data_IF_806533139472
#
_entry.id   IF_806533139472
#
_cell.length_a   1.000
_cell.length_b   1.000
_cell.length_c   1.000
_cell.angle_alpha   90.00
_cell.angle_beta   90.00
_cell.angle_gamma   90.00
#
_symmetry.space_group_name_H-M   'P 1'
#
loop_
_entity.id
_entity.type
_entity.pdbx_description
1 polymer ?
#
# COMPACT_ATOMS: atom_id res chain seq x y z
N UNK A 1 25.78 -36.24 -41.72
CA UNK A 1 24.93 -37.12 -40.56
C UNK A 1 25.80 -35.88 -39.36
N UNK A 2 25.69 -35.30 -38.97
CA UNK A 2 26.05 -34.47 -37.53
C UNK A 2 24.89 -34.85 -36.21
N UNK A 3 25.05 -35.80 -35.07
CA UNK A 3 24.23 -36.10 -34.36
C UNK A 3 24.18 -34.28 -33.79
N UNK A 4 22.92 -34.19 -33.03
CA UNK A 4 22.54 -33.18 -32.35
C UNK A 4 22.66 -33.72 -30.93
N UNK A 5 23.87 -32.85 -30.35
CA UNK A 5 24.01 -33.71 -28.63
C UNK A 5 22.88 -32.76 -28.08
N UNK A 6 21.98 -33.14 -27.54
CA UNK A 6 20.41 -32.95 -26.55
C UNK A 6 20.81 -32.97 -25.17
N UNK A 7 21.97 -33.04 -24.59
CA UNK A 7 22.15 -32.71 -23.27
C UNK A 7 21.95 -31.66 -22.78
N UNK A 8 20.38 -31.22 -22.58
CA UNK A 8 19.71 -30.45 -21.97
C UNK A 8 20.03 -30.80 -20.25
N UNK A 9 21.15 -30.39 -19.80
CA UNK A 9 21.39 -30.99 -18.13
C UNK A 9 19.90 -30.21 -17.11
N UNK A 10 18.79 -31.10 -17.37
CA UNK A 10 17.58 -30.23 -15.90
C UNK A 10 18.52 -30.05 -14.89
N UNK A 11 18.83 -28.66 -14.66
CA UNK A 11 19.42 -28.55 -13.35
C UNK A 11 17.86 -28.90 -12.25
N UNK A 12 18.31 -29.55 -11.29
CA UNK A 12 17.99 -30.28 -10.55
C UNK A 12 16.77 -28.89 -9.55
N UNK A 13 16.38 -27.95 -10.13
CA UNK A 13 15.88 -26.88 -9.27
C UNK A 13 15.22 -27.55 -8.41
N UNK A 14 15.03 -27.06 -6.60
CA UNK A 14 13.91 -27.78 -5.87
C UNK A 14 12.75 -27.51 -6.39
N UNK A 15 12.06 -28.58 -6.38
CA UNK A 15 10.35 -28.13 -7.15
C UNK A 15 9.91 -27.71 -5.78
N UNK A 16 9.41 -26.19 -5.66
CA UNK A 16 8.40 -26.00 -4.59
C UNK A 16 7.25 -26.11 -4.58
N UNK A 17 6.53 -26.63 -3.60
CA UNK A 17 5.34 -26.99 -3.68
C UNK A 17 4.59 -25.86 -3.64
N UNK A 18 4.20 -25.22 -4.15
CA UNK A 18 3.28 -23.80 -3.79
C UNK A 18 1.93 -23.73 -2.73
N UNK A 19 0.90 -25.08 -2.71
CA UNK A 19 0.55 -25.50 -1.95
C UNK A 19 0.79 -26.03 -0.63
N UNK A 20 1.87 -26.47 -0.54
CA UNK A 20 2.17 -26.96 0.88
C UNK A 20 2.91 -25.47 1.61
N UNK A 21 3.07 -24.34 0.87
CA UNK A 21 3.55 -23.06 0.99
C UNK A 21 2.15 -22.50 1.88
N UNK A 22 1.69 -22.76 1.37
CA UNK A 22 0.36 -22.17 1.74
C UNK A 22 -0.68 -23.03 3.00
N UNK A 23 -0.54 -23.96 3.08
CA UNK A 23 -0.77 -24.97 4.40
C UNK A 23 -0.10 -24.60 5.58
N UNK A 24 1.21 -23.91 5.35
CA UNK A 24 1.82 -23.80 6.16
C UNK A 24 1.70 -22.47 6.78
N UNK A 25 1.46 -21.65 5.86
CA UNK A 25 0.83 -20.23 5.62
C UNK A 25 -0.65 -19.88 6.96
N UNK A 26 -1.23 -20.83 6.49
CA UNK A 26 -2.66 -21.09 6.90
C UNK A 26 -2.47 -22.02 8.07
N UNK A 27 -1.76 -22.42 8.78
CA UNK A 27 -1.49 -22.86 9.72
C UNK A 27 -0.46 -22.07 10.87
N UNK A 28 -0.48 -20.83 10.34
CA UNK A 28 0.39 -19.68 11.36
C UNK A 28 1.88 -19.90 11.64
N UNK A 29 2.09 -21.33 10.80
CA UNK A 29 3.60 -21.27 10.46
C UNK A 29 4.28 -20.15 9.46
N UNK A 30 5.86 -19.93 10.25
CA UNK A 30 6.53 -19.00 9.44
C UNK A 30 7.17 -19.69 8.37
N UNK A 31 7.42 -19.02 6.57
CA UNK A 31 8.16 -19.36 5.52
C UNK A 31 9.23 -19.40 6.10
N UNK A 32 10.68 -19.98 6.06
CA UNK A 32 11.96 -20.36 5.97
C UNK A 32 12.27 -18.73 4.71
N UNK A 33 13.80 -18.38 5.43
CA UNK A 33 14.45 -17.34 4.21
C UNK A 33 14.22 -17.87 3.03
N UNK A 34 14.55 -18.97 2.74
CA UNK A 34 14.77 -19.91 1.70
C UNK A 34 13.48 -20.21 0.73
N UNK A 35 12.56 -20.55 1.55
CA UNK A 35 11.04 -20.42 0.98
C UNK A 35 10.60 -19.33 0.67
N UNK A 36 10.92 -18.46 1.22
CA UNK A 36 10.57 -16.83 0.97
C UNK A 36 11.24 -16.30 -0.36
N UNK A 37 12.69 -16.74 -0.24
CA UNK A 37 13.67 -16.56 -1.64
C UNK A 37 12.97 -17.13 -2.65
N UNK A 38 12.57 -18.53 -2.34
CA UNK A 38 11.93 -19.34 -3.44
C UNK A 38 10.81 -18.51 -4.58
N UNK A 39 9.42 -17.83 -3.59
CA UNK A 39 9.11 -17.50 -4.54
C UNK A 39 9.14 -15.85 -4.89
N UNK A 40 10.26 -15.24 -4.14
CA UNK A 40 10.98 -13.92 -5.25
C UNK A 40 11.31 -14.50 -6.54
N UNK A 41 12.34 -15.52 -6.74
CA UNK A 41 13.37 -15.70 -7.16
C UNK A 41 12.40 -17.44 -8.47
N UNK A 42 11.73 -17.41 -8.59
CA UNK A 42 10.86 -18.50 -9.05
C UNK A 42 10.56 -18.34 -10.43
N UNK A 43 10.69 -19.35 -11.64
CA UNK A 43 10.42 -19.05 -12.99
C UNK A 43 8.85 -18.29 -13.10
N UNK A 44 8.72 -18.00 -14.74
CA UNK A 44 7.91 -16.70 -15.04
C UNK A 44 6.91 -18.58 -15.42
N UNK A 45 6.84 -19.72 -15.11
CA UNK A 45 5.77 -20.73 -15.54
C UNK A 45 5.33 -20.73 -14.19
N UNK A 46 6.25 -20.61 -13.32
CA UNK A 46 5.50 -20.79 -11.42
C UNK A 46 4.79 -19.76 -11.27
N UNK A 47 4.33 -18.69 -11.81
CA UNK A 47 3.57 -17.44 -11.34
C UNK A 47 2.22 -17.58 -11.47
N UNK A 48 1.26 -18.54 -11.70
CA UNK A 48 -0.03 -18.90 -11.69
C UNK A 48 -0.01 -19.29 -10.65
N UNK A 49 0.71 -20.61 -10.35
CA UNK A 49 0.56 -21.68 -8.80
C UNK A 49 0.96 -21.16 -8.30
N UNK A 50 1.98 -20.03 -7.96
CA UNK A 50 1.90 -19.08 -6.74
C UNK A 50 0.66 -18.04 -6.30
N UNK A 51 0.22 -17.47 -7.43
CA UNK A 51 -1.27 -16.73 -7.30
C UNK A 51 -2.29 -17.83 -6.76
N UNK A 52 -2.08 -18.77 -7.35
CA UNK A 52 -3.29 -19.88 -7.00
C UNK A 52 -3.34 -20.03 -4.89
N UNK A 53 -1.81 -20.34 -4.71
CA UNK A 53 -1.67 -20.43 -3.47
C UNK A 53 -1.89 -19.23 -2.42
N UNK A 54 -0.98 -18.35 -2.99
CA UNK A 54 -1.74 -17.14 -2.13
C UNK A 54 -3.42 -16.45 -1.75
N UNK A 55 -3.83 -17.08 -3.47
CA UNK A 55 -5.52 -16.85 -3.21
C UNK A 55 -5.92 -17.89 -2.57
N UNK A 56 -5.69 -18.21 -2.14
CA UNK A 56 -6.13 -19.86 -1.29
C UNK A 56 -5.77 -19.32 0.10
N UNK A 57 -4.53 -18.68 0.67
CA UNK A 57 -4.97 -17.89 1.95
C UNK A 57 -5.14 -16.79 1.95
N UNK A 58 -5.37 -15.87 1.04
CA UNK A 58 -6.18 -14.57 1.57
C UNK A 58 -7.83 -15.13 1.45
N UNK A 59 -7.95 -16.35 0.37
CA UNK A 59 -10.16 -16.01 0.43
C UNK A 59 -10.31 -17.15 1.99
N UNK A 60 -9.13 -17.68 2.90
CA UNK A 60 -9.73 -18.14 4.29
C UNK A 60 -10.11 -17.07 5.21
N UNK A 61 -9.31 -15.58 5.31
CA UNK A 61 -9.74 -14.77 5.81
C UNK A 61 -10.76 -13.64 5.25
N UNK A 62 -10.57 -13.20 3.46
CA UNK A 62 -10.93 -11.86 2.98
C UNK A 62 -12.21 -12.77 1.95
N UNK A 63 -12.19 -14.21 1.90
CA UNK A 63 -13.21 -13.99 0.83
C UNK A 63 -12.80 -13.74 -0.60
N UNK A 64 -13.85 -12.86 -1.24
CA UNK A 64 -13.51 -12.56 -2.55
C UNK A 64 -14.02 -11.15 -2.19
N UNK A 65 -13.61 -10.48 -1.28
CA UNK A 65 -14.12 -8.82 -0.62
C UNK A 65 -12.36 -8.24 -1.10
N UNK A 66 -13.31 -6.70 -1.38
CA UNK A 66 -11.83 -5.92 -1.49
C UNK A 66 -12.19 -4.82 -1.31
N UNK A 67 -11.72 -4.16 -0.41
CA UNK A 67 -11.65 -2.89 0.33
C UNK A 67 -10.94 -1.97 -0.83
N UNK A 68 -12.35 -1.03 -0.65
CA UNK A 68 -11.64 0.63 -1.16
C UNK A 68 -11.12 0.98 0.13
N UNK A 69 -9.73 2.40 -0.55
CA UNK A 69 -9.51 3.72 0.29
C UNK A 69 -9.11 4.79 -0.48
N UNK A 70 -9.65 5.98 -0.09
CA UNK A 70 -9.43 7.03 -0.83
C UNK A 70 -8.62 8.04 -0.24
N UNK A 71 -7.32 8.27 -0.60
CA UNK A 71 -6.46 8.84 -0.55
C UNK A 71 -6.16 10.90 -0.57
N UNK A 72 -6.25 11.58 0.38
CA UNK A 72 -6.28 13.03 0.41
C UNK A 72 -4.85 13.46 0.77
N UNK A 73 -4.36 13.85 -0.03
CA UNK A 73 -3.02 14.84 0.31
C UNK A 73 -3.64 16.13 1.01
N UNK A 74 -3.85 16.18 2.31
CA UNK A 74 -4.16 17.41 3.08
C UNK A 74 -3.12 18.58 3.15
N UNK A 75 -2.14 18.08 2.63
CA UNK A 75 -1.02 18.92 2.85
C UNK A 75 0.15 18.68 2.10
N UNK A 76 0.93 19.74 1.15
CA UNK A 76 1.67 18.73 -0.01
C UNK A 76 2.94 19.69 0.06
N UNK A 77 3.93 19.26 0.07
CA UNK A 77 5.36 19.88 -0.21
C UNK A 77 5.87 20.57 1.46
N UNK A 78 6.89 21.39 1.19
CA UNK A 78 7.21 21.78 2.75
C UNK A 78 7.87 20.61 3.73
N UNK A 79 8.29 19.66 3.22
CA UNK A 79 8.43 18.49 4.21
C UNK A 79 9.98 18.70 4.82
N UNK A 80 10.57 18.40 5.86
CA UNK A 80 11.90 18.95 6.03
C UNK A 80 12.65 17.71 5.59
N UNK A 81 11.86 16.20 5.70
CA UNK A 81 12.76 14.45 5.52
C UNK A 81 13.29 14.81 4.08
N UNK A 82 14.56 13.88 4.30
CA UNK A 82 15.40 13.84 2.91
C UNK A 82 15.20 12.47 2.17
N UNK A 83 13.81 12.46 2.46
CA UNK A 83 13.57 10.61 1.51
C UNK A 83 13.79 10.95 0.02
N UNK A 84 14.73 9.97 -0.38
CA UNK A 84 15.73 9.71 -1.79
C UNK A 84 14.39 9.27 -2.81
N UNK A 85 13.02 8.90 -2.34
CA UNK A 85 11.82 8.65 -3.38
C UNK A 85 10.99 9.76 -3.33
N UNK A 86 10.57 10.37 -2.69
CA UNK A 86 9.82 11.46 -1.88
C UNK A 86 9.71 12.80 -3.24
N UNK A 87 8.76 13.14 -3.73
CA UNK A 87 8.50 14.41 -4.77
C UNK A 87 8.49 15.25 -3.66
N UNK A 88 8.06 15.39 -2.13
CA UNK A 88 7.77 16.29 -1.43
C UNK A 88 9.11 16.49 -0.54
N UNK A 89 9.72 15.76 -0.92
CA UNK A 89 11.17 15.57 0.56
C UNK A 89 11.95 17.16 0.16
N UNK A 90 12.60 17.74 0.89
CA UNK A 90 13.58 19.01 0.96
C UNK A 90 15.11 18.99 -0.09
N UNK A 91 15.04 17.73 -0.59
CA UNK A 91 15.91 17.66 -1.30
C UNK A 91 15.28 17.54 -2.63
N UNK A 92 14.14 17.06 -3.33
CA UNK A 92 13.40 16.91 -4.33
C UNK A 92 13.26 18.10 -5.04
N UNK A 93 13.64 18.11 -6.19
CA UNK A 93 13.36 19.46 -7.02
C UNK A 93 11.76 19.01 -8.23
N UNK A 94 11.16 17.97 -7.51
CA UNK A 94 10.22 17.63 -8.50
C UNK A 94 9.22 18.79 -8.23
N UNK A 95 8.42 19.47 -9.83
CA UNK A 95 7.66 20.03 -9.73
C UNK A 95 6.27 19.30 -9.35
N UNK A 96 5.80 19.90 -8.00
CA UNK A 96 4.45 19.21 -7.60
C UNK A 96 3.74 20.25 -6.88
N UNK A 97 2.64 20.11 -7.22
CA UNK A 97 1.91 21.52 -6.32
C UNK A 97 2.11 22.00 -4.83
N UNK A 98 2.51 22.82 -3.91
CA UNK A 98 3.06 23.15 -2.63
C UNK A 98 1.74 24.22 -1.95
N UNK A 99 0.95 23.39 -0.69
CA UNK A 99 0.15 23.76 -0.32
C UNK A 99 0.18 23.57 1.36
N UNK A 100 -0.65 24.58 2.30
CA UNK A 100 -0.52 23.97 3.66
C UNK A 100 -1.60 23.36 4.05
N UNK A 101 -2.17 22.72 4.91
CA UNK A 101 -3.09 22.36 5.50
C UNK A 101 -4.13 22.89 4.75
N UNK A 102 -4.99 21.88 3.64
CA UNK A 102 -6.35 22.30 3.07
C UNK A 102 -6.83 22.70 3.98
N UNK A 103 -8.17 23.80 3.80
CA UNK A 103 -9.45 24.47 4.49
C UNK A 103 -10.30 22.73 4.39
N UNK A 104 -11.24 23.29 5.78
CA UNK A 104 -12.18 22.37 6.47
C UNK A 104 -13.42 21.60 4.88
N UNK A 105 -13.58 22.74 4.54
CA UNK A 105 -14.71 22.71 3.08
C UNK A 105 -13.83 21.61 1.70
N UNK A 106 -12.52 22.33 1.76
CA UNK A 106 -11.58 21.09 0.73
C UNK A 106 -11.90 19.49 1.21
N UNK A 107 -11.61 19.09 2.91
CA UNK A 107 -11.43 17.97 3.16
C UNK A 107 -12.61 17.44 3.11
N UNK A 108 -13.89 17.99 3.40
CA UNK A 108 -15.17 17.63 3.42
C UNK A 108 -15.98 17.37 1.49
N UNK A 109 -15.05 18.31 0.71
CA UNK A 109 -15.34 18.12 -1.02
C UNK A 109 -14.70 16.63 -1.22
N UNK A 110 -13.81 16.47 -0.23
CA UNK A 110 -12.69 15.02 -0.65
C UNK A 110 -13.79 13.78 -0.45
N UNK A 111 -13.82 13.65 1.03
CA UNK A 111 -14.99 13.18 1.67
C UNK A 111 -16.03 12.51 0.99
N UNK A 112 -16.85 13.23 0.70
CA UNK A 112 -17.89 13.38 -0.21
C UNK A 112 -17.35 12.41 -1.66
N UNK A 113 -16.61 13.01 -2.30
CA UNK A 113 -15.97 11.90 -3.39
C UNK A 113 -15.46 10.62 -2.94
N UNK A 114 -14.85 10.75 -1.93
CA UNK A 114 -14.45 9.55 -1.35
C UNK A 114 -16.27 8.14 -0.83
N UNK A 115 -16.73 8.91 -0.34
CA UNK A 115 -18.29 8.31 -0.40
C UNK A 115 -18.91 7.76 -1.47
N UNK A 116 -18.76 8.84 -2.57
CA UNK A 116 -19.46 8.45 -3.58
C UNK A 116 -18.67 7.71 -4.93
N UNK A 117 -16.70 7.55 -4.74
CA UNK A 117 -16.63 6.23 -4.94
C UNK A 117 -16.71 5.16 -4.45
N UNK A 118 -17.22 4.94 -3.48
CA UNK A 118 -17.68 3.39 -2.19
C UNK A 118 -16.33 3.22 -1.62
N UNK A 119 -15.58 4.49 -1.39
CA UNK A 119 -14.56 3.71 -0.28
C UNK A 119 -14.87 3.71 0.90
N UNK A 120 -14.43 2.88 1.27
CA UNK A 120 -14.85 2.36 3.22
C UNK A 120 -13.98 3.43 3.95
N UNK A 121 -12.74 3.67 3.25
CA UNK A 121 -12.06 4.44 4.49
C UNK A 121 -11.36 5.77 3.52
N UNK A 122 -11.45 6.89 4.14
CA UNK A 122 -10.68 8.26 3.48
C UNK A 122 -9.35 8.35 4.23
N UNK A 123 -8.08 7.81 4.05
CA UNK A 123 -6.95 8.34 4.43
C UNK A 123 -6.28 9.44 3.67
N UNK A 124 -6.21 10.50 5.20
CA UNK A 124 -5.82 11.63 5.44
C UNK A 124 -4.41 11.92 5.97
N UNK A 125 -3.08 12.18 4.94
CA UNK A 125 -2.01 12.19 4.61
C UNK A 125 -1.18 13.96 4.73
N UNK A 126 -0.47 14.56 5.18
CA UNK A 126 0.05 15.19 5.11
C UNK A 126 1.57 15.17 5.06
N UNK A 127 2.36 16.45 4.69
CA UNK A 127 3.90 16.10 4.35
C UNK A 127 4.49 16.77 5.38
N UNK A 128 5.47 16.11 6.32
CA UNK A 128 6.30 16.84 7.06
C UNK A 128 6.83 16.22 7.91
N UNK A 129 7.78 16.18 9.00
CA UNK A 129 8.12 15.27 10.06
C UNK A 129 7.15 14.48 11.08
N UNK A 130 6.74 15.73 11.56
CA UNK A 130 5.60 15.40 12.72
C UNK A 130 4.79 16.76 12.62
N UNK A 131 3.30 16.73 12.88
CA UNK A 131 2.26 17.54 12.77
C UNK A 131 3.02 18.46 13.65
N UNK A 132 2.92 20.22 13.35
CA UNK A 132 2.76 21.43 14.91
C UNK A 132 1.55 21.66 15.15
N UNK A 133 1.56 21.53 16.40
CA UNK A 133 -0.42 21.93 17.14
C UNK A 133 -1.20 22.38 16.43
N UNK A 134 -1.06 23.55 15.75
CA UNK A 134 -2.09 24.28 14.58
C UNK A 134 -2.25 23.22 13.65
N UNK A 135 -1.48 22.89 13.01
CA UNK A 135 -2.11 21.99 11.50
C UNK A 135 -2.67 20.20 12.69
N UNK A 136 -1.91 19.88 13.24
CA UNK A 136 -2.65 18.95 13.74
C UNK A 136 -4.56 19.36 14.68
N UNK A 137 -4.31 20.46 15.14
CA UNK A 137 -5.69 20.78 15.64
C UNK A 137 -6.77 20.66 14.34
N UNK A 138 -6.15 21.39 13.34
CA UNK A 138 -7.06 21.20 11.81
C UNK A 138 -7.58 19.66 11.65
N UNK A 139 -6.54 18.83 11.86
CA UNK A 139 -6.69 17.11 11.31
C UNK A 139 -7.93 16.73 12.51
N UNK A 140 -8.09 17.13 14.00
CA UNK A 140 -8.77 16.44 14.37
C UNK A 140 -10.08 17.11 14.39
N UNK A 141 -10.67 18.54 14.00
CA UNK A 141 -11.41 19.42 13.50
C UNK A 141 -12.01 18.40 12.57
N UNK A 142 -11.24 18.27 11.07
CA UNK A 142 -12.00 17.59 10.24
C UNK A 142 -12.33 16.25 10.03
N UNK A 143 -11.32 15.88 10.86
CA UNK A 143 -11.87 14.18 11.27
C UNK A 143 -13.15 14.65 11.68
N UNK A 144 -13.04 15.12 13.37
CA UNK A 144 -14.79 14.98 13.60
C UNK A 144 -15.71 15.24 12.59
N UNK A 145 -15.79 16.45 11.82
CA UNK A 145 -16.71 17.05 10.96
C UNK A 145 -16.75 15.86 9.84
N UNK A 146 -15.81 15.18 8.77
CA UNK A 146 -16.01 13.94 7.97
C UNK A 146 -16.57 13.05 8.83
N UNK A 147 -16.75 12.57 10.35
CA UNK A 147 -17.59 11.62 10.87
C UNK A 147 -18.80 12.10 11.08
N UNK A 148 -18.94 13.13 11.48
CA UNK A 148 -20.30 13.53 11.76
C UNK A 148 -21.35 13.61 10.53
N UNK A 149 -20.56 13.70 9.08
CA UNK A 149 -21.37 13.27 7.76
C UNK A 149 -21.31 11.94 7.53
N UNK A 150 -20.44 11.59 7.05
CA UNK A 150 -19.56 9.99 6.54
C UNK A 150 -19.58 9.17 7.36
N UNK A 151 -19.89 7.95 7.04
CA UNK A 151 -19.74 6.55 7.24
C UNK A 151 -18.32 6.17 6.92
N UNK A 152 -17.46 7.00 7.07
CA UNK A 152 -16.00 6.61 6.50
C UNK A 152 -15.07 6.23 7.41
N UNK A 153 -14.12 5.28 8.06
CA UNK A 153 -13.29 5.21 8.27
C UNK A 153 -12.35 6.01 8.30
N UNK A 154 -11.62 6.65 9.34
CA UNK A 154 -10.30 7.43 9.43
C UNK A 154 -8.94 6.42 9.35
N UNK A 155 -8.31 7.04 8.40
CA UNK A 155 -6.86 7.05 8.48
C UNK A 155 -6.20 7.80 8.36
N UNK A 156 -5.16 8.26 9.64
CA UNK A 156 -4.34 9.32 9.56
C UNK A 156 -2.84 8.90 8.84
N UNK A 157 -2.28 9.38 8.29
CA UNK A 157 -1.04 9.52 8.03
C UNK A 157 -0.31 10.89 8.24
N UNK A 158 0.76 10.87 9.21
CA UNK A 158 0.51 12.45 9.73
C UNK A 158 2.31 12.35 10.19
N UNK A 159 3.10 11.92 9.86
CA UNK A 159 4.46 11.69 10.54
C UNK A 159 4.77 11.30 11.28
N UNK A 160 5.99 11.54 11.64
CA UNK A 160 6.07 10.75 13.52
C UNK A 160 5.47 11.43 14.31
N UNK A 161 4.90 10.40 15.23
CA UNK A 161 3.47 10.86 16.08
C UNK A 161 4.56 10.49 17.69
N UNK A 162 4.24 10.97 19.02
CA UNK A 162 4.03 10.17 20.12
C UNK A 162 2.32 9.56 20.82
N UNK A 163 2.80 9.74 21.97
CA UNK A 163 1.60 8.53 22.37
C UNK A 163 0.05 9.40 22.75
N UNK A 164 0.68 11.35 23.13
CA UNK A 164 0.00 11.97 23.63
C UNK A 164 -1.17 12.31 22.35
N UNK A 165 -0.38 12.21 21.05
CA UNK A 165 -0.73 13.18 20.11
C UNK A 165 -1.55 11.30 19.09
N UNK A 166 -1.30 10.52 19.17
CA UNK A 166 -1.57 8.94 19.13
C UNK A 166 -3.31 9.21 19.98
N UNK A 167 -3.14 9.57 20.81
CA UNK A 167 -4.52 9.21 21.84
C UNK A 167 -5.43 10.25 21.27
N UNK A 168 -5.18 11.52 20.92
CA UNK A 168 -6.17 12.54 20.75
C UNK A 168 -6.66 12.11 19.41
N UNK A 169 -5.74 11.75 18.30
CA UNK A 169 -6.48 11.26 17.19
C UNK A 169 -7.54 9.95 17.89
N UNK A 170 -7.11 9.34 18.11
CA UNK A 170 -8.04 7.85 18.94
C UNK A 170 -9.61 8.95 19.32
N UNK A 171 -9.34 9.85 20.26
CA UNK A 171 -10.58 10.21 20.66
C UNK A 171 -11.28 11.19 19.56
N UNK A 172 -10.82 11.68 19.27
CA UNK A 172 -11.42 12.53 17.57
C UNK A 172 -12.15 11.23 16.58
N UNK A 173 -11.83 10.34 16.79
CA UNK A 173 -12.63 9.27 15.87
C UNK A 173 -11.63 8.54 14.71
N UNK A 174 -10.38 8.48 15.04
CA UNK A 174 -9.18 8.27 13.98
C UNK A 174 -9.45 6.43 14.16
N UNK A 175 -9.70 5.84 13.54
CA UNK A 175 -10.02 4.15 13.66
C UNK A 175 -8.05 3.66 13.18
N UNK A 176 -7.23 4.19 12.24
CA UNK A 176 -6.26 3.62 11.83
C UNK A 176 -5.27 4.44 11.50
N UNK A 177 -3.96 5.02 12.42
CA UNK A 177 -2.79 5.16 11.79
C UNK A 177 -1.80 4.86 11.00
N UNK A 178 -1.29 5.43 9.77
CA UNK A 178 -0.50 5.34 9.05
C UNK A 178 0.62 5.79 9.29
N UNK A 179 1.48 4.78 9.49
CA UNK A 179 3.29 4.99 9.16
C UNK A 179 3.89 3.54 9.00
N UNK A 180 4.53 3.94 7.30
CA UNK A 180 5.26 3.04 6.71
C UNK A 180 6.43 2.90 7.42
N UNK A 181 6.80 1.76 7.32
CA UNK A 181 8.61 1.20 7.58
C UNK A 181 9.42 1.92 6.22
N UNK A 182 8.72 1.79 5.22
CA UNK A 182 9.33 2.11 3.80
C UNK A 182 9.88 0.98 3.03
N UNK A 183 10.72 0.62 3.95
CA UNK A 183 11.54 -0.64 3.57
C UNK A 183 12.57 -1.50 4.80
N UNK A 184 13.33 -2.26 4.76
CA UNK A 184 14.08 -2.77 5.60
C UNK A 184 15.14 -2.05 6.49
N UNK A 185 15.34 -2.29 7.90
CA UNK A 185 16.27 -1.82 8.61
C UNK A 185 17.81 -1.46 7.92
N UNK A 186 18.19 -2.90 7.17
CA UNK A 186 19.05 -2.63 6.35
C UNK A 186 19.35 -1.77 5.74
N UNK A 187 18.64 -1.31 4.64
CA UNK A 187 18.55 -0.84 3.66
C UNK A 187 17.65 0.59 3.61
N UNK A 188 17.31 1.33 5.08
CA UNK A 188 16.70 2.51 5.43
C UNK A 188 18.05 3.57 5.08
N UNK A 189 18.96 3.14 5.63
CA UNK A 189 20.31 4.03 5.50
C UNK A 189 20.50 4.94 3.71
N UNK A 190 19.69 3.95 3.02
CA UNK A 190 20.41 4.59 1.42
C UNK A 190 18.91 5.14 0.81
N UNK A 191 17.56 4.80 1.88
CA UNK A 191 16.77 5.68 1.44
C UNK A 191 16.35 7.05 2.14
N UNK A 192 16.76 7.24 3.26
CA UNK A 192 16.69 8.56 4.41
C UNK A 192 17.48 8.67 5.53
N UNK A 193 18.18 9.63 5.15
CA UNK A 193 19.46 10.44 6.38
C UNK A 193 18.65 11.16 7.91
N UNK A 194 17.30 12.16 7.30
CA UNK A 194 16.60 12.42 8.54
C UNK A 194 16.62 11.47 9.81
N UNK A 195 15.80 10.58 9.57
CA UNK A 195 15.26 9.66 10.60
C UNK A 195 15.75 8.23 10.23
N UNK A 196 15.52 7.16 11.31
CA UNK A 196 16.13 5.90 11.16
C UNK A 196 14.72 4.90 11.09
N UNK A 197 14.61 3.63 11.01
CA UNK A 197 14.16 2.82 11.18
C UNK A 197 13.24 2.94 12.30
N UNK A 198 14.40 2.68 13.69
CA UNK A 198 13.83 2.62 14.53
C UNK A 198 12.76 3.75 15.12
N UNK A 199 13.01 4.92 14.99
CA UNK A 199 12.23 5.92 14.86
C UNK A 199 10.87 5.84 14.67
N UNK A 200 10.63 4.83 13.21
CA UNK A 200 9.19 4.90 12.89
C UNK A 200 8.50 3.35 13.51
N UNK A 201 9.44 2.54 13.55
CA UNK A 201 8.75 1.04 14.53
C UNK A 201 8.23 1.98 15.94
N UNK A 202 9.08 3.09 16.74
CA UNK A 202 8.58 3.41 17.84
C UNK A 202 6.93 4.38 17.58
N UNK A 203 7.28 4.91 16.29
CA UNK A 203 5.52 5.10 15.77
C UNK A 203 4.39 4.11 15.87
N UNK A 204 5.03 3.07 14.78
CA UNK A 204 4.16 2.02 14.80
C UNK A 204 3.53 1.63 16.22
N UNK A 205 4.48 1.39 17.13
CA UNK A 205 4.37 1.06 18.39
C UNK A 205 3.71 1.64 19.54
N UNK A 206 3.67 3.28 19.41
CA UNK A 206 2.89 4.33 20.22
C UNK A 206 1.53 3.45 19.46
N UNK A 207 0.81 3.22 18.48
CA UNK A 207 -0.05 2.87 17.99
C UNK A 207 -0.84 1.96 18.23
N UNK A 208 -0.08 0.90 18.63
CA UNK A 208 -0.28 -0.32 19.00
C UNK A 208 -1.17 -0.36 20.34
N UNK A 209 0.23 0.34 21.45
CA UNK A 209 0.09 0.31 22.90
C UNK A 209 -1.55 1.32 23.12
N UNK A 210 -1.55 2.54 21.98
CA UNK A 210 -2.88 2.67 22.17
C UNK A 210 -4.07 2.13 21.74
N UNK A 211 -3.65 0.45 21.46
CA UNK A 211 -5.32 0.03 21.54
C UNK A 211 -5.88 0.59 19.93
N UNK A 212 -4.95 0.89 18.92
CA UNK A 212 -5.38 1.15 17.85
C UNK A 212 -5.17 0.49 16.49
N UNK A 213 -5.53 0.33 15.39
CA UNK A 213 -5.27 -0.11 14.35
C UNK A 213 -4.07 0.28 13.76
N UNK A 214 -3.07 -0.48 13.14
CA UNK A 214 -2.04 -0.29 13.02
C UNK A 214 -2.28 -0.49 11.30
N UNK A 215 -1.30 0.67 10.51
CA UNK A 215 -1.31 0.72 9.15
C UNK A 215 0.04 0.93 8.36
N UNK A 216 1.11 0.07 8.55
CA UNK A 216 2.21 -0.37 8.13
C UNK A 216 2.77 -0.64 6.86
N UNK A 217 3.56 -0.07 6.08
CA UNK A 217 4.29 -1.13 5.13
C UNK A 217 5.50 -0.73 4.20
N UNK A 218 5.49 -0.64 2.60
CA UNK A 218 6.74 -0.19 2.03
C UNK A 218 6.51 0.15 0.85
N UNK A 219 7.57 0.90 0.33
CA UNK A 219 7.99 0.95 -1.39
C UNK A 219 8.81 0.26 -2.24
N UNK A 220 8.53 -0.83 -2.48
CA UNK A 220 9.58 -1.78 -3.31
C UNK A 220 9.84 -1.31 -4.62
N UNK A 221 11.28 -1.96 -4.88
CA UNK A 221 11.63 -1.25 -6.01
C UNK A 221 12.60 -0.03 -5.89
N UNK A 222 13.15 0.11 -4.86
CA UNK A 222 14.35 1.45 -4.75
C UNK A 222 15.83 0.61 -5.36
N UNK A 223 15.70 -0.30 -5.22
CA UNK A 223 17.35 -1.22 -5.11
C UNK A 223 17.62 -2.10 -3.86
N UNK A 224 16.54 -2.18 -3.14
CA UNK A 224 16.71 -3.05 -2.34
C UNK A 224 17.02 -4.68 -2.86
N UNK A 225 17.63 -5.31 -1.68
CA UNK A 225 17.84 -7.16 -2.05
C UNK A 225 16.02 -7.78 -1.73
N UNK A 226 16.83 -8.74 -1.94
CA UNK A 226 15.38 -10.34 -1.91
C UNK A 226 14.93 -10.10 -0.49
N UNK A 227 16.31 -10.28 0.13
CA UNK A 227 16.61 -10.10 1.54
C UNK A 227 15.98 -8.94 2.36
N UNK A 228 16.01 -7.84 2.01
CA UNK A 228 15.46 -6.44 2.28
C UNK A 228 13.77 -6.25 1.94
N UNK A 229 13.81 -7.04 0.90
CA UNK A 229 11.93 -7.29 0.67
C UNK A 229 11.26 -8.06 1.91
N UNK A 230 12.16 -9.40 2.11
CA UNK A 230 11.65 -10.56 3.29
C UNK A 230 11.75 -9.97 4.62
N UNK A 231 12.93 -9.22 5.20
CA UNK A 231 12.73 -8.69 5.94
C UNK A 231 11.85 -7.22 6.25
N UNK A 232 12.11 -6.65 5.45
CA UNK A 232 10.51 -5.79 5.73
C UNK A 232 9.21 -6.37 5.99
N UNK A 233 9.05 -7.38 5.58
CA UNK A 233 6.97 -8.60 5.85
C UNK A 233 7.94 -8.85 7.04
N UNK A 234 8.44 -9.22 7.26
CA UNK A 234 9.21 -9.79 8.32
C UNK A 234 8.42 -8.73 9.75
N UNK A 235 9.39 -7.93 9.71
CA UNK A 235 9.29 -6.65 10.66
C UNK A 235 7.83 -6.25 10.41
N UNK A 236 6.78 -6.48 10.01
CA UNK A 236 5.96 -6.32 9.92
C UNK A 236 4.84 -7.08 10.68
N UNK A 237 5.12 -8.10 10.08
CA UNK A 237 4.81 -9.47 10.80
C UNK A 237 4.98 -9.29 12.52
N UNK A 238 6.43 -8.91 12.67
CA UNK A 238 6.70 -8.76 13.90
C UNK A 238 5.59 -7.78 15.17
N UNK A 239 5.79 -6.59 14.43
CA UNK A 239 4.77 -5.78 14.86
C UNK A 239 3.19 -5.71 14.89
N UNK A 240 3.06 -7.02 14.46
CA UNK A 240 1.52 -7.35 14.50
C UNK A 240 0.78 -6.40 13.60
N UNK A 241 1.42 -5.53 12.65
CA UNK A 241 0.28 -4.27 11.58
C UNK A 241 -0.87 -5.46 11.05
N UNK A 242 -1.65 -4.58 11.30
CA UNK A 242 -2.87 -4.91 10.91
C UNK A 242 -3.31 -4.69 9.42
N UNK A 243 -2.77 -3.41 8.50
CA UNK A 243 -2.70 -3.23 7.11
C UNK A 243 -1.76 -2.82 6.55
N UNK A 244 -1.64 -3.48 5.39
CA UNK A 244 0.34 -2.90 4.81
C UNK A 244 -0.39 -2.63 3.65
N UNK A 245 0.16 -1.68 3.05
CA UNK A 245 0.61 -1.23 2.06
C UNK A 245 1.56 -1.48 1.10
N UNK A 246 1.56 -2.03 -0.08
CA UNK A 246 2.54 -2.46 -0.64
C UNK A 246 2.62 -1.60 -2.08
N UNK A 247 3.54 -0.14 -1.59
CA UNK A 247 3.68 0.48 -2.96
C UNK A 247 5.07 -0.12 -3.87
N UNK A 248 4.38 0.11 -5.22
CA UNK A 248 6.26 -0.08 -5.89
C UNK A 248 6.49 1.52 -6.41
N UNK A 249 7.50 1.81 -6.75
CA UNK A 249 8.25 2.63 -6.54
C UNK A 249 7.84 3.76 -7.90
N UNK A 250 7.34 4.73 -7.85
CA UNK A 250 6.93 5.56 -8.92
C UNK A 250 8.15 6.24 -9.26
N UNK A 251 9.39 6.28 -10.17
CA UNK A 251 10.46 7.41 -10.14
C UNK A 251 9.81 8.58 -10.79
N UNK A 252 9.81 9.35 -9.69
CA UNK A 252 9.47 10.75 -9.84
C UNK A 252 10.46 11.90 -10.49
N UNK A 253 10.59 12.67 -11.77
CA UNK A 253 12.11 13.35 -12.36
C UNK A 253 11.88 14.46 -10.64
N UNK A 254 13.13 14.27 -10.93
CA UNK A 254 13.60 15.22 -10.00
C UNK A 254 13.71 14.79 -8.52
N UNK A 255 13.47 13.74 -8.24
CA UNK A 255 13.83 12.40 -6.77
C UNK A 255 14.78 12.09 -7.08
N UNK A 256 15.92 11.85 -5.89
CA UNK A 256 17.13 10.88 -5.92
C UNK A 256 16.96 9.43 -6.91
N UNK A 257 15.70 8.77 -6.49
CA UNK A 257 14.95 7.70 -7.47
C UNK A 257 14.70 7.60 -8.75
N UNK A 258 15.04 9.16 -9.46
CA UNK A 258 13.90 9.09 -10.44
C UNK A 258 14.63 8.30 -11.96
N UNK A 259 15.61 7.64 -12.07
CA UNK A 259 16.37 7.33 -12.69
C UNK A 259 15.83 4.97 -12.70
N UNK A 260 15.79 4.55 -11.29
CA UNK A 260 15.78 3.60 -10.59
C UNK A 260 14.53 2.84 -11.76
N UNK A 261 14.80 2.10 -12.26
CA UNK A 261 13.63 1.17 -13.26
C UNK A 261 13.62 -0.54 -12.96
N UNK A 262 13.81 -1.06 -11.75
CA UNK A 262 13.91 -2.55 -11.29
C UNK A 262 12.40 -3.38 -11.53
N UNK A 263 11.58 -2.74 -11.46
CA UNK A 263 10.29 -3.51 -11.46
C UNK A 263 9.36 -4.08 -12.57
N UNK A 264 9.00 -4.71 -12.86
CA UNK A 264 8.02 -5.74 -13.75
C UNK A 264 6.58 -5.94 -13.41
N UNK A 265 6.10 -6.91 -13.89
CA UNK A 265 4.84 -7.22 -13.49
C UNK A 265 4.90 -8.83 -12.97
N UNK A 266 5.68 -9.12 -13.01
CA UNK A 266 5.46 -10.17 -12.38
C UNK A 266 6.48 -10.37 -11.00
N UNK A 267 7.35 -9.54 -10.99
CA UNK A 267 8.15 -9.13 -9.64
C UNK A 267 7.01 -8.53 -8.97
N UNK A 268 6.65 -7.49 -9.38
CA UNK A 268 5.92 -6.83 -8.47
C UNK A 268 4.62 -8.27 -7.72
N UNK A 269 3.94 -8.87 -8.71
CA UNK A 269 3.12 -9.96 -8.24
C UNK A 269 3.74 -10.93 -7.68
N UNK A 270 4.82 -11.50 -7.70
CA UNK A 270 6.01 -12.51 -6.57
C UNK A 270 5.79 -11.91 -4.77
N UNK A 271 6.26 -10.43 -5.56
CA UNK A 271 5.91 -9.94 -3.86
C UNK A 271 4.62 -9.57 -3.07
N UNK A 272 3.78 -9.53 -4.14
CA UNK A 272 2.45 -9.17 -3.28
C UNK A 272 2.25 -10.96 -3.01
N UNK A 273 2.86 -11.45 -3.48
CA UNK A 273 2.24 -13.40 -3.32
C UNK A 273 3.22 -13.94 -1.78
N UNK A 274 4.39 -13.13 -1.94
CA UNK A 274 5.33 -13.73 -0.56
C UNK A 274 4.59 -12.62 0.33
N UNK A 275 4.20 -11.69 0.08
CA UNK A 275 3.51 -10.83 1.31
C UNK A 275 2.43 -11.36 2.15
N UNK A 276 1.36 -12.07 1.03
CA UNK A 276 0.33 -12.56 1.64
C UNK A 276 0.32 -13.89 2.39
N UNK A 277 1.78 -14.59 1.99
CA UNK A 277 1.80 -16.11 2.46
C UNK A 277 3.22 -15.97 3.93
N UNK A 278 3.46 -14.68 4.27
CA UNK A 278 4.03 -14.27 5.39
C UNK A 278 3.07 -13.64 6.32
N UNK A 279 2.14 -13.01 5.63
CA UNK A 279 0.89 -12.08 6.32
C UNK A 279 -0.25 -12.75 6.37
N UNK A 280 -0.68 -13.76 6.33
CA UNK A 280 -1.85 -14.42 6.15
C UNK A 280 -3.25 -13.76 6.14
N UNK A 281 -3.43 -13.10 7.37
CA UNK A 281 -4.76 -12.68 7.70
C UNK A 281 -4.50 -10.67 7.67
N UNK A 282 -3.62 -10.26 7.52
CA UNK A 282 -3.41 -8.46 7.28
C UNK A 282 -4.11 -8.63 6.41
N UNK A 283 -4.81 -7.33 6.09
CA UNK A 283 -5.44 -6.72 5.07
C UNK A 283 -3.90 -5.92 3.95
N UNK A 284 -3.98 -6.77 2.75
CA UNK A 284 -2.54 -6.05 1.86
C UNK A 284 -3.40 -5.18 0.76
N UNK A 285 -2.90 -4.13 0.29
CA UNK A 285 -3.24 -3.37 0.26
C UNK A 285 -2.09 -3.24 -1.27
N UNK A 286 -2.61 -3.05 -2.60
CA UNK A 286 -2.06 -2.85 -3.68
C UNK A 286 -1.57 -1.30 -3.39
N UNK A 287 -1.12 -0.54 -3.49
CA UNK A 287 -1.06 0.60 -3.55
C UNK A 287 -0.49 1.51 -4.48
N UNK A 288 0.62 2.82 -4.44
CA UNK A 288 0.84 3.46 -5.35
C UNK A 288 1.86 2.55 -6.30
N UNK A 289 1.75 3.32 -7.41
CA UNK A 289 2.85 2.42 -8.63
C UNK A 289 1.89 0.91 -9.09
N UNK A 290 0.78 0.78 -8.60
CA UNK A 290 0.24 0.05 -9.32
C UNK A 290 -0.53 -0.30 -10.95
N UNK A 291 -0.82 0.80 -11.63
CA UNK A 291 -1.28 1.09 -12.91
C UNK A 291 0.26 0.65 -13.63
N UNK A 292 1.32 1.61 -12.97
CA UNK A 292 2.71 1.90 -13.79
C UNK A 292 3.44 0.26 -13.92
N UNK A 293 3.17 -0.71 -12.93
CA UNK A 293 3.83 -1.79 -12.73
C UNK A 293 3.38 -2.64 -13.03
N UNK A 294 2.54 -3.01 -12.34
CA UNK A 294 0.99 -4.09 -13.28
C UNK A 294 0.83 -4.23 -14.16
N UNK A 295 0.16 -2.71 -14.86
CA UNK A 295 0.02 -2.45 -16.42
C UNK A 295 -1.25 -3.06 -16.68
N UNK A 296 -1.63 -3.70 -17.89
CA UNK A 296 -2.71 -5.49 -17.73
C UNK A 296 -2.70 -6.65 -17.21
N UNK A 297 -1.66 -6.49 -16.20
CA UNK A 297 -1.87 -7.26 -15.11
C UNK A 297 -2.41 -6.85 -13.19
N UNK A 298 -2.92 -5.74 -13.22
CA UNK A 298 -3.40 -4.97 -12.28
C UNK A 298 -4.37 -5.91 -11.62
N UNK A 299 -5.27 -6.93 -12.34
CA UNK A 299 -6.30 -7.67 -11.70
C UNK A 299 -5.34 -8.81 -10.79
N UNK A 300 -4.41 -9.18 -11.41
CA UNK A 300 -3.61 -10.47 -10.72
C UNK A 300 -3.06 -10.05 -9.55
N UNK A 301 -3.10 -8.56 -9.23
CA UNK A 301 -2.50 -8.21 -7.90
C UNK A 301 -3.83 -8.55 -7.02
N UNK A 302 -5.59 -8.64 -7.13
CA UNK A 302 -6.64 -8.30 -6.45
C UNK A 302 -6.66 -10.20 -5.90
N UNK A 303 -5.78 -11.32 -6.40
CA UNK A 303 -5.52 -12.61 -5.86
C UNK A 303 -4.65 -12.62 -4.48
N UNK A 304 -3.60 -11.92 -4.37
CA UNK A 304 -3.04 -12.03 -3.03
C UNK A 304 -3.80 -10.93 -2.35
N UNK A 305 -3.75 -9.76 -2.95
CA UNK A 305 -3.98 -8.46 -2.07
C UNK A 305 -5.92 -8.27 -2.08
N UNK A 306 -5.76 -7.72 -0.60
CA UNK A 306 -7.12 -7.68 -0.57
C UNK A 306 -8.19 -6.09 -0.52
N UNK A 307 -7.16 -5.41 -0.83
CA UNK A 307 -7.83 -3.89 -1.28
C UNK A 307 -6.75 -3.44 -2.28
N UNK A 308 -7.12 -1.40 -2.70
CA UNK A 308 -6.63 -1.18 -3.14
C UNK A 308 -7.13 0.77 -2.83
N UNK A 309 -6.24 1.34 -3.26
CA UNK A 309 -6.54 3.08 -3.55
C UNK A 309 -7.61 3.04 -4.56
N UNK A 310 -9.07 3.79 -4.54
CA UNK A 310 -9.25 4.08 -6.06
C UNK A 310 -9.44 5.92 -5.86
N UNK A 311 -8.91 5.87 -7.42
CA UNK A 311 -8.63 7.70 -7.64
C UNK A 311 -7.29 7.90 -7.36
N UNK A 312 -6.77 8.96 -7.23
CA UNK A 312 -5.77 9.94 -7.41
C UNK A 312 -4.31 9.53 -6.09
N UNK A 313 -3.15 9.43 -6.50
CA UNK A 313 -2.06 9.18 -5.24
C UNK A 313 -1.88 10.54 -4.62
N UNK A 314 -0.99 10.92 -4.17
CA UNK A 314 -0.40 11.81 -3.17
C UNK A 314 0.22 12.91 -4.50
N UNK A 315 0.51 12.59 -5.08
CA UNK A 315 1.06 13.82 -6.90
C UNK A 315 1.32 12.90 -7.89
N UNK A 316 0.71 11.94 -7.74
CA UNK A 316 0.11 11.46 -9.17
C UNK A 316 -0.63 10.87 -9.67
N UNK A 317 -1.26 10.90 -10.51
CA UNK A 317 -2.74 10.29 -10.98
C UNK A 317 -2.69 8.84 -10.46
N UNK A 318 -3.97 8.43 -10.17
CA UNK A 318 -3.82 6.66 -10.38
C UNK A 318 -5.20 6.70 -11.66
N UNK A 319 -5.64 5.41 -11.69
CA UNK A 319 -6.50 4.77 -12.44
C UNK A 319 -8.29 5.70 -12.49
N UNK A 320 -8.82 5.60 -13.30
CA UNK A 320 -10.17 6.30 -13.17
C UNK A 320 -11.30 5.08 -12.24
N UNK A 321 -11.85 5.56 -11.68
CA UNK A 321 -12.30 4.83 -10.35
C UNK A 321 -13.40 4.06 -11.22
N UNK A 322 -14.14 4.36 -11.88
CA UNK A 322 -14.87 3.24 -12.80
C UNK A 322 -13.81 1.85 -13.14
N UNK A 323 -13.05 2.02 -13.96
CA UNK A 323 -12.29 1.22 -14.27
C UNK A 323 -11.87 0.53 -13.02
N UNK A 324 -11.34 0.94 -11.81
CA UNK A 324 -11.10 0.19 -10.84
C UNK A 324 -12.02 -0.94 -10.42
N UNK A 325 -13.71 -0.31 -10.34
CA UNK A 325 -14.99 -0.94 -10.16
C UNK A 325 -15.01 -2.20 -11.08
N UNK A 326 -14.74 -1.51 -12.53
CA UNK A 326 -15.06 -2.63 -13.23
C UNK A 326 -14.11 -4.44 -13.24
N UNK A 327 -12.62 -3.09 -12.84
CA UNK A 327 -11.38 -4.50 -12.92
C UNK A 327 -12.03 -5.48 -11.86
N UNK A 328 -12.67 -4.96 -10.36
CA UNK A 328 -13.17 -5.27 -9.46
C UNK A 328 -13.91 -6.42 -9.82
N UNK A 329 -15.00 -6.16 -10.43
CA UNK A 329 -16.34 -7.08 -10.56
C UNK A 329 -16.36 -7.94 -12.09
N UNK A 330 -15.68 -7.87 -12.71
CA UNK A 330 -15.36 -8.14 -13.80
C UNK A 330 -14.14 -9.95 -13.27
N UNK A 331 -13.42 -9.93 -12.41
CA UNK A 331 -12.78 -10.68 -12.02
C UNK A 331 -13.92 -11.33 -10.82
N UNK A 332 -14.47 -11.22 -11.13
CA UNK A 332 -16.12 -12.07 -9.53
C UNK A 332 -15.25 -11.62 -7.75
N UNK A 333 -14.90 -10.16 -7.81
CA UNK A 333 -14.81 -9.94 -6.70
C UNK A 333 -15.86 -8.93 -6.23
N UNK A 334 -16.01 -8.67 -4.76
CA UNK A 334 -16.98 -7.79 -4.05
C UNK A 334 -16.71 -6.80 -3.58
N UNK A 335 -16.96 -5.71 -3.58
CA UNK A 335 -16.79 -4.49 -2.69
C UNK A 335 -17.30 -4.62 -1.27
N UNK A 336 -16.33 -4.24 -0.51
CA UNK A 336 -16.86 -3.90 0.93
C UNK A 336 -17.32 -2.93 1.49
N UNK A 337 -18.51 -2.74 2.22
CA UNK A 337 -18.68 -1.51 2.77
C UNK A 337 -18.06 -0.95 4.05
N UNK A 338 -17.65 -0.07 4.58
CA UNK A 338 -17.13 0.77 5.78
C UNK A 338 -17.34 -0.49 7.34
N UNK A 339 -18.74 -0.72 7.00
CA UNK A 339 -18.76 -2.24 7.91
C UNK A 339 -18.08 -3.79 8.23
N UNK A 340 -17.85 -3.47 6.86
CA UNK A 340 -16.85 -5.35 6.86
C UNK A 340 -18.08 -6.61 6.06
N UNK A 341 -19.33 -5.69 5.15
CA UNK A 341 -20.22 -6.61 4.43
C UNK A 341 -20.00 -6.43 3.24
N UNK A 342 -20.18 -7.23 2.28
CA UNK A 342 -20.24 -7.56 1.11
C UNK A 342 -21.32 -6.25 0.65
N UNK A 343 -20.89 -5.32 -0.33
CA UNK A 343 -21.86 -4.32 -1.54
C UNK A 343 -22.72 -5.15 -1.50
N UNK A 344 -24.12 -4.89 -1.62
CA UNK A 344 -25.19 -5.19 -2.06
C UNK A 344 -25.53 -4.20 -3.48
N UNK A 345 -25.77 -4.51 -4.86
CA UNK A 345 -26.29 -3.85 -5.63
C UNK A 345 -24.84 -3.12 -6.81
N UNK A 346 -25.34 -2.61 -7.34
CA UNK A 346 -24.52 -2.12 -9.08
C UNK A 346 -22.99 -1.65 -8.19
N UNK A 347 -21.95 -1.90 -8.19
CA UNK A 347 -20.85 -1.18 -7.93
C UNK A 347 -20.62 0.14 -8.53
N UNK A 348 -20.89 0.19 -9.73
CA UNK A 348 -21.02 2.21 -10.29
C UNK A 348 -22.04 2.41 -10.13
N UNK A 349 -22.82 2.24 -9.52
CA UNK A 349 -24.19 2.75 -9.44
C UNK A 349 -24.23 4.14 -8.75
N UNK A 350 -24.56 5.69 -9.15
CA UNK A 350 -23.94 6.55 -9.01
C UNK A 350 -22.44 7.09 -9.11
N UNK A 351 -21.66 6.58 -9.67
CA UNK A 351 -20.24 6.56 -9.70
C UNK A 351 -20.39 7.06 -11.06
N UNK A 352 -19.55 9.05 -11.01
CA UNK A 352 -19.88 9.49 -12.43
C UNK A 352 -18.73 8.78 -13.67
N UNK A 353 -19.22 8.96 -14.87
CA UNK A 353 -17.58 8.24 -16.13
C UNK A 353 -16.27 9.24 -15.42
N UNK A 354 -16.72 10.59 -15.11
CA UNK A 354 -15.49 11.77 -15.02
C UNK A 354 -15.57 12.71 -13.76
N UNK A 355 -14.76 12.49 -12.81
CA UNK A 355 -15.21 13.56 -11.27
C UNK A 355 -13.27 14.39 -11.77
N UNK A 356 -14.10 15.58 -10.67
CA UNK A 356 -12.79 16.53 -11.18
C UNK A 356 -11.51 15.92 -10.68
N UNK A 357 -10.13 15.43 -11.40
CA UNK A 357 -8.71 15.78 -10.57
C UNK A 357 -8.14 17.04 -10.71
N UNK A 358 -7.67 16.71 -9.47
CA UNK A 358 -6.42 17.38 -9.48
C UNK A 358 -5.33 17.28 -10.72
N UNK A 359 -4.47 18.54 -11.11
CA UNK A 359 -3.83 18.86 -12.04
C UNK A 359 -2.53 17.85 -11.79
N UNK A 360 -2.91 16.74 -11.67
CA UNK A 360 -1.34 15.72 -11.24
C UNK A 360 -0.88 15.61 -12.42
N UNK A 361 0.84 15.15 -12.31
CA UNK A 361 1.30 14.75 -13.75
C UNK A 361 0.98 12.93 -13.89
N UNK A 362 0.73 13.06 -15.36
CA UNK A 362 0.65 11.56 -15.58
C UNK A 362 2.47 11.15 -15.59
N UNK A 363 2.62 9.97 -14.70
CA UNK A 363 3.77 9.37 -14.91
C UNK A 363 4.34 8.40 -16.13
N UNK A 364 4.44 8.69 -17.64
CA UNK A 364 4.62 7.62 -18.40
C UNK A 364 5.66 6.76 -18.00
N UNK A 365 5.55 5.45 -17.99
CA UNK A 365 6.57 4.61 -17.87
C UNK A 365 7.60 3.93 -19.08
#
# INVERSE_FOLDING_TARGET
MTALDNSRTFSTALVVDWQQLADKSLAGGLLTRDEARAVLTASDDALLDQLAAAYRVRRETWGNRVRLHFLLNAQSGLCPEDCHYCSQSKISSAEIEKYPMLAQDKIMEAADRAALLKAGTLCMVISGRSPGETVFGKVLDAVKAVRAKHDLKICACLGLLNAEQVQRLKDAGVETINHNLNTSANFTPEVVGTHTFEDRVGTVQAVKDAGMKTCSGGILGMGESDDDVIDLALSLRELDVKSVPVNFLIPVPGTTFENIRELDPRRCLRILVLYRLLLPTQEIRVSGGREVHLRSMQVMGLYPANSIFVGDYLTTQGQNARDDLRMIEDAGFVLETPDGEPLVGDPLDGVPDQYPRAPLPLIAV
#
